data_IF_575482688144
#
_entry.id   IF_575482688144
#
_cell.length_a   1.000
_cell.length_b   1.000
_cell.length_c   1.000
_cell.angle_alpha   90.00
_cell.angle_beta   90.00
_cell.angle_gamma   90.00
#
_symmetry.space_group_name_H-M   'P 1'
#
loop_
_entity.id
_entity.type
_entity.pdbx_description
1 polymer ?
#
# COMPACT_ATOMS: atom_id res chain seq x y z
N UNK A 1 -5.12 3.01 14.09
CA UNK A 1 -5.83 2.88 15.57
C UNK A 1 -5.60 1.45 15.67
N UNK A 2 -4.98 1.21 16.71
CA UNK A 2 -4.29 0.36 17.50
C UNK A 2 -6.02 0.06 18.66
N UNK A 3 -5.62 -1.13 18.95
CA UNK A 3 -6.61 -1.57 20.01
C UNK A 3 -7.17 -0.91 21.10
N UNK A 4 -5.53 0.00 22.07
CA UNK A 4 -6.18 0.78 22.98
C UNK A 4 -7.05 2.12 22.80
N UNK A 5 -6.40 2.19 21.77
CA UNK A 5 -7.20 3.60 21.14
C UNK A 5 -8.95 3.25 20.49
N UNK A 6 -8.92 2.22 20.21
CA UNK A 6 -10.12 1.79 19.95
C UNK A 6 -11.58 1.18 21.19
N UNK A 7 -10.39 1.20 22.15
CA UNK A 7 -11.49 1.37 23.58
C UNK A 7 -11.82 2.15 23.98
N UNK A 8 -10.82 3.37 24.11
CA UNK A 8 -11.02 4.57 24.84
C UNK A 8 -12.11 5.51 23.57
N UNK A 9 -12.23 4.87 22.34
CA UNK A 9 -13.27 5.51 21.41
C UNK A 9 -14.47 4.83 21.29
N UNK A 10 -14.56 3.74 22.37
CA UNK A 10 -15.96 3.00 22.51
C UNK A 10 -16.52 2.99 23.31
N UNK A 11 -16.15 3.96 24.55
CA UNK A 11 -16.25 4.12 25.79
C UNK A 11 -17.65 4.46 26.28
N UNK A 12 -18.10 5.50 25.02
CA UNK A 12 -19.37 5.94 25.51
C UNK A 12 -20.55 5.20 24.29
N UNK A 13 -20.40 4.61 23.81
CA UNK A 13 -20.69 3.18 23.21
C UNK A 13 -21.56 2.77 24.09
N UNK A 14 -22.97 2.70 23.32
CA UNK A 14 -24.31 1.41 24.54
C UNK A 14 -23.76 0.19 23.93
N UNK A 15 -23.76 -1.04 24.76
CA UNK A 15 -23.72 -2.44 24.90
C UNK A 15 -24.23 -2.84 23.57
N UNK A 16 -25.18 -2.69 22.86
CA UNK A 16 -25.79 -2.61 21.63
C UNK A 16 -25.39 -2.18 20.78
N UNK A 17 -24.13 -1.01 20.49
CA UNK A 17 -23.85 -0.52 19.54
C UNK A 17 -23.20 -1.42 18.96
N UNK A 18 -23.15 -1.44 16.83
CA UNK A 18 -22.28 -1.86 16.34
C UNK A 18 -20.78 -1.42 15.81
N UNK A 19 -19.81 -2.26 15.69
CA UNK A 19 -18.70 -1.60 15.12
C UNK A 19 -18.22 -2.41 13.96
N UNK A 20 -17.87 -1.29 12.79
CA UNK A 20 -17.71 -2.09 11.97
C UNK A 20 -16.11 -1.18 11.48
N UNK A 21 -15.31 -2.42 11.39
CA UNK A 21 -13.71 -1.95 11.20
C UNK A 21 -13.70 -1.93 9.60
N UNK A 22 -13.19 -1.33 9.06
CA UNK A 22 -12.59 -0.71 7.76
C UNK A 22 -10.57 -1.03 7.47
N UNK A 23 -10.24 -1.78 6.70
CA UNK A 23 -8.99 -1.54 6.74
C UNK A 23 -8.44 -2.83 5.64
N UNK A 24 -6.74 -2.97 5.37
CA UNK A 24 -5.77 -3.83 4.54
C UNK A 24 -4.86 -4.00 5.05
N UNK A 25 -4.64 -5.17 5.87
CA UNK A 25 -3.41 -5.74 5.97
C UNK A 25 -2.42 -5.76 5.38
N UNK A 26 -2.55 -5.77 3.96
CA UNK A 26 -1.40 -5.67 2.74
C UNK A 26 -1.18 -4.52 2.12
N UNK A 27 -1.63 -3.12 3.07
CA UNK A 27 -1.24 -2.30 3.09
C UNK A 27 0.12 -1.63 4.39
N UNK A 28 0.34 -0.72 4.40
CA UNK A 28 1.46 -0.05 5.36
C UNK A 28 0.70 -0.48 6.64
N UNK A 29 1.56 -0.83 7.44
CA UNK A 29 1.10 -0.55 9.11
C UNK A 29 1.33 0.73 9.40
N UNK A 30 0.61 0.91 10.49
CA UNK A 30 0.60 2.40 11.37
C UNK A 30 2.25 2.66 11.53
N UNK A 31 2.46 3.97 11.38
CA UNK A 31 3.66 4.53 11.47
C UNK A 31 4.13 4.48 12.79
N UNK A 32 4.90 3.84 14.04
CA UNK A 32 5.40 4.22 14.94
C UNK A 32 6.76 4.32 15.23
N UNK A 33 6.62 5.58 15.97
CA UNK A 33 8.41 6.06 16.17
C UNK A 33 8.54 5.57 17.53
N UNK A 34 9.54 4.61 17.47
CA UNK A 34 10.40 3.83 18.81
C UNK A 34 11.54 3.65 18.95
N UNK A 35 12.35 4.08 19.73
CA UNK A 35 13.72 3.57 19.73
C UNK A 35 13.53 1.88 20.02
N UNK A 36 13.47 1.65 19.17
CA UNK A 36 13.49 -0.33 19.33
C UNK A 36 15.11 -1.03 19.93
N UNK A 37 16.20 -0.45 19.97
CA UNK A 37 17.34 -0.63 20.60
C UNK A 37 17.31 -0.47 21.96
N UNK A 38 17.09 0.62 22.42
CA UNK A 38 16.82 1.18 23.85
C UNK A 38 15.87 0.60 24.65
N UNK A 39 14.91 -0.35 24.03
CA UNK A 39 13.68 -0.34 25.02
C UNK A 39 13.87 -0.95 26.15
N UNK A 40 14.00 -0.99 26.89
CA UNK A 40 13.96 -0.85 28.92
C UNK A 40 12.42 -1.74 29.23
N UNK A 41 11.41 -1.56 28.42
CA UNK A 41 9.92 -1.54 28.70
C UNK A 41 9.30 -2.80 28.74
N UNK A 42 9.43 -4.26 29.09
CA UNK A 42 8.65 -5.07 28.38
C UNK A 42 6.88 -5.05 28.08
N UNK A 43 6.58 -4.34 28.62
CA UNK A 43 5.48 -3.85 28.48
C UNK A 43 4.99 -3.45 26.92
N UNK A 44 5.40 -2.54 26.41
CA UNK A 44 5.24 -2.04 24.61
C UNK A 44 4.90 -3.47 23.98
N UNK A 45 6.08 -4.39 23.60
CA UNK A 45 6.02 -5.76 22.82
C UNK A 45 4.75 -6.63 23.32
N UNK A 46 4.67 -6.41 24.77
CA UNK A 46 3.61 -7.51 25.38
C UNK A 46 1.99 -6.63 24.98
N UNK A 47 2.18 -5.74 25.07
CA UNK A 47 0.62 -5.06 24.43
C UNK A 47 0.36 -4.86 23.20
N UNK A 48 1.51 -4.97 22.07
CA UNK A 48 1.41 -5.05 20.35
C UNK A 48 0.81 -3.72 20.11
N UNK A 49 1.13 -2.67 20.92
CA UNK A 49 0.64 -1.63 20.86
C UNK A 49 0.99 -0.98 19.38
N UNK A 50 1.61 -1.48 18.30
CA UNK A 50 2.07 -1.40 17.27
C UNK A 50 0.77 -2.06 16.18
N UNK A 51 0.16 -3.21 16.60
CA UNK A 51 -0.68 -3.80 15.94
C UNK A 51 -2.07 -3.17 15.28
N UNK A 52 -2.38 -3.01 14.33
CA UNK A 52 -3.28 -2.07 14.16
C UNK A 52 -4.91 -3.02 14.66
N UNK A 53 -5.84 -2.07 15.10
CA UNK A 53 -6.85 -2.84 15.31
C UNK A 53 -7.90 -3.96 14.39
N UNK A 54 -7.69 -3.18 12.92
CA UNK A 54 -7.96 -4.54 12.06
C UNK A 54 -7.10 -6.19 11.97
N UNK A 55 -5.63 -6.07 12.33
CA UNK A 55 -4.96 -7.21 12.44
C UNK A 55 -5.37 -7.93 13.46
N UNK A 56 -5.58 -7.02 15.02
CA UNK A 56 -5.94 -7.97 15.81
C UNK A 56 -7.49 -8.60 15.90
N UNK A 57 -7.99 -7.74 15.42
CA UNK A 57 -9.48 -8.16 15.15
C UNK A 57 -9.50 -10.13 14.00
N UNK A 58 -8.89 -9.35 12.60
CA UNK A 58 -8.43 -10.69 11.73
C UNK A 58 -7.83 -11.85 12.54
N UNK A 59 -6.96 -12.14 13.67
CA UNK A 59 -6.43 -13.04 14.33
C UNK A 59 -7.39 -14.14 15.19
N UNK A 60 -8.95 -13.19 15.72
CA UNK A 60 -10.35 -14.14 15.79
C UNK A 60 -10.97 -14.35 15.10
N UNK A 61 -10.86 -14.20 13.92
CA UNK A 61 -11.55 -15.09 12.77
C UNK A 61 -12.91 -14.41 12.52
N UNK A 62 -13.64 -13.33 12.91
CA UNK A 62 -14.48 -12.97 13.12
C UNK A 62 -15.28 -12.86 11.21
N UNK A 63 -16.26 -12.88 11.60
CA UNK A 63 -16.93 -11.98 9.71
C UNK A 63 -16.34 -11.13 9.31
N UNK A 64 -15.92 -11.70 7.82
CA UNK A 64 -15.53 -10.54 6.96
C UNK A 64 -15.69 -10.48 5.75
N UNK A 65 -15.92 -9.28 5.32
CA UNK A 65 -16.24 -8.78 3.67
C UNK A 65 -15.18 -8.43 3.46
N UNK A 66 -14.81 -9.42 2.13
CA UNK A 66 -13.99 -9.33 1.58
C UNK A 66 -13.78 -8.33 -0.14
N UNK A 67 -13.80 -7.50 -0.28
CA UNK A 67 -13.92 -6.47 -1.88
C UNK A 67 -13.11 -7.06 -2.89
N UNK A 68 -13.29 -7.46 -3.30
CA UNK A 68 -12.55 -7.91 -4.77
C UNK A 68 -12.65 -7.36 -6.03
N UNK A 69 -13.66 -5.94 -6.38
CA UNK A 69 -13.48 -5.27 -7.26
C UNK A 69 -13.01 -4.04 -6.76
N UNK A 70 -12.18 -3.73 -7.96
CA UNK A 70 -11.39 -2.14 -7.59
C UNK A 70 -11.67 -1.27 -8.94
N UNK A 71 -12.06 0.05 -8.99
CA UNK A 71 -12.68 0.89 -9.55
C UNK A 71 -11.69 2.10 -10.28
N UNK A 72 -10.50 2.09 -9.07
CA UNK A 72 -9.25 3.27 -9.43
C UNK A 72 -8.33 2.57 -10.60
N UNK A 73 -8.07 1.18 -10.60
CA UNK A 73 -6.64 0.91 -11.55
C UNK A 73 -7.59 0.27 -13.14
N UNK A 74 -6.71 0.51 -13.76
CA UNK A 74 -6.73 -0.40 -15.32
C UNK A 74 -6.43 -1.80 -14.71
N UNK A 75 -7.97 -2.84 -15.77
CA UNK A 75 -7.57 -4.12 -15.42
C UNK A 75 -6.51 -4.85 -15.51
N UNK A 76 -5.70 -4.35 -16.69
CA UNK A 76 -4.02 -5.29 -17.11
C UNK A 76 -3.00 -4.78 -15.79
N UNK A 77 -3.57 -3.61 -14.76
CA UNK A 77 -2.59 -3.19 -13.84
C UNK A 77 -2.78 -4.01 -12.81
N UNK A 78 -4.51 -4.05 -12.41
CA UNK A 78 -5.01 -5.24 -11.32
C UNK A 78 -4.80 -6.55 -11.37
N UNK A 79 -3.75 -6.82 -12.60
CA UNK A 79 -3.52 -8.52 -12.69
C UNK A 79 -2.30 -8.77 -11.93
N UNK A 80 -1.47 -7.93 -11.72
CA UNK A 80 -0.31 -7.80 -10.92
C UNK A 80 -0.28 -7.95 -9.35
N UNK A 81 -1.24 -7.25 -8.59
CA UNK A 81 -2.01 -7.60 -7.13
C UNK A 81 -2.66 -8.51 -7.17
N UNK A 82 -3.59 -8.70 -8.00
CA UNK A 82 -4.03 -10.18 -8.14
C UNK A 82 -2.93 -11.27 -7.79
N UNK A 83 -2.20 -11.32 -8.61
CA UNK A 83 -1.23 -12.70 -8.77
C UNK A 83 -0.14 -12.54 -7.69
N UNK A 84 -0.16 -11.55 -7.39
CA UNK A 84 1.13 -11.53 -5.86
C UNK A 84 1.02 -11.12 -4.65
N UNK A 85 0.07 -10.86 -4.63
CA UNK A 85 -1.27 -9.95 -3.14
C UNK A 85 -2.15 -10.60 -2.38
N UNK A 86 -3.14 -10.62 -3.57
CA UNK A 86 -4.27 -11.02 -2.56
C UNK A 86 -4.65 -12.63 -3.16
N UNK A 87 -4.09 -13.29 -3.89
CA UNK A 87 -3.61 -14.80 -3.73
C UNK A 87 -4.31 -15.62 -3.10
N UNK A 88 -2.93 -14.86 -2.34
CA UNK A 88 -2.59 -15.44 -1.01
C UNK A 88 -3.66 -15.10 -0.08
N UNK A 89 -4.52 -14.04 -0.06
CA UNK A 89 -5.89 -14.08 0.91
C UNK A 89 -7.48 -14.56 -0.01
N UNK A 90 -6.88 -16.02 -1.13
CA UNK A 90 -8.16 -15.97 -1.70
C UNK A 90 -9.18 -14.76 -2.36
N UNK A 91 -8.46 -13.71 -2.34
CA UNK A 91 -9.28 -12.26 -3.19
C UNK A 91 -9.25 -12.59 -4.64
N UNK A 92 -10.17 -12.91 -4.76
CA UNK A 92 -10.28 -12.88 -6.93
C UNK A 92 -10.26 -11.33 -7.32
N UNK A 93 -9.24 -10.90 -6.84
CA UNK A 93 -8.90 -9.12 -7.24
C UNK A 93 -9.48 -8.86 -8.37
N UNK A 94 -9.98 -7.96 -8.91
CA UNK A 94 -9.73 -7.45 -10.40
C UNK A 94 -10.37 -5.54 -10.60
N UNK A 95 -10.71 -5.81 -11.75
CA UNK A 95 -10.84 -4.12 -11.82
C UNK A 95 -11.24 -4.44 -13.51
N UNK A 96 -12.51 -3.80 -14.05
CA UNK A 96 -13.19 -3.37 -15.16
C UNK A 96 -12.57 -2.34 -15.76
N UNK A 97 -11.97 -1.23 -15.12
CA UNK A 97 -11.21 -0.18 -15.38
C UNK A 97 -10.58 -0.56 -17.12
N UNK A 98 -11.17 0.18 -18.04
CA UNK A 98 -10.07 0.11 -19.38
C UNK A 98 -9.73 1.68 -19.79
N UNK A 99 -9.61 2.29 -18.84
CA UNK A 99 -9.76 4.41 -19.84
C UNK A 99 -8.10 4.10 -19.68
N UNK A 100 -7.87 4.73 -20.82
CA UNK A 100 -6.44 5.11 -21.00
C UNK A 100 -6.07 6.21 -20.93
N UNK A 101 -4.72 6.99 -20.92
CA UNK A 101 -4.33 8.22 -21.45
C UNK A 101 -4.67 8.43 -22.68
N UNK A 102 -5.26 9.84 -22.86
CA UNK A 102 -5.31 10.41 -24.71
C UNK A 102 -3.81 10.47 -24.79
N UNK A 103 -4.22 10.18 -26.14
CA UNK A 103 -2.50 10.23 -27.18
C UNK A 103 -2.16 11.81 -27.26
N UNK A 104 -1.02 11.65 -26.81
CA UNK A 104 -0.36 13.07 -27.04
C UNK A 104 0.78 12.88 -28.21
N UNK A 105 0.44 14.19 -28.83
CA UNK A 105 1.23 14.14 -30.54
C UNK A 105 2.78 15.25 -29.82
N UNK A 106 3.71 14.57 -30.45
CA UNK A 106 5.14 15.14 -30.13
C UNK A 106 5.84 14.32 -29.09
N UNK A 107 7.28 14.36 -29.37
CA UNK A 107 8.56 14.10 -28.58
C UNK A 107 9.26 13.43 -29.30
N UNK A 108 10.52 12.56 -29.24
CA UNK A 108 11.37 12.13 -29.21
C UNK A 108 10.57 10.44 -29.53
N UNK A 109 11.15 9.62 -29.97
CA UNK A 109 10.76 8.11 -29.81
C UNK A 109 10.74 7.55 -28.52
N UNK A 110 11.29 8.07 -28.01
CA UNK A 110 11.71 7.51 -26.18
C UNK A 110 10.76 7.83 -26.40
N UNK A 111 9.85 9.02 -26.18
CA UNK A 111 8.72 9.96 -24.87
C UNK A 111 7.00 9.26 -26.14
N UNK A 112 7.58 9.15 -27.43
CA UNK A 112 6.12 8.64 -28.14
C UNK A 112 6.31 7.23 -27.26
N UNK A 113 6.94 6.19 -27.17
CA UNK A 113 7.04 5.00 -26.47
C UNK A 113 6.44 5.01 -24.91
N UNK A 114 6.84 5.86 -24.50
CA UNK A 114 6.60 6.04 -23.09
C UNK A 114 5.33 6.66 -22.77
N UNK A 115 4.70 7.61 -23.43
CA UNK A 115 3.16 8.20 -23.54
C UNK A 115 2.25 7.30 -24.63
N UNK A 116 2.57 6.62 -25.42
CA UNK A 116 1.99 5.05 -25.85
C UNK A 116 0.27 4.88 -25.11
N UNK A 117 -0.81 5.23 -25.47
CA UNK A 117 -1.91 4.99 -24.58
C UNK A 117 -2.30 3.58 -25.01
N UNK A 118 -1.79 2.63 -25.67
CA UNK A 118 -2.14 1.36 -25.87
C UNK A 118 -1.59 0.18 -24.62
N UNK A 119 -0.47 1.39 -23.89
CA UNK A 119 0.14 0.22 -22.90
C UNK A 119 -0.01 0.90 -21.53
N UNK A 120 -1.19 0.70 -21.11
CA UNK A 120 -1.40 1.32 -19.52
C UNK A 120 -0.36 0.58 -18.74
N UNK A 121 0.59 0.35 -18.57
CA UNK A 121 1.93 -0.03 -17.72
C UNK A 121 3.54 -0.13 -18.59
N UNK A 122 4.15 0.94 -18.26
CA UNK A 122 5.70 1.25 -19.10
C UNK A 122 6.59 0.98 -18.22
N UNK A 123 7.85 0.17 -18.02
CA UNK A 123 8.70 0.38 -17.15
C UNK A 123 9.69 1.20 -18.02
N UNK A 124 10.32 1.68 -17.67
CA UNK A 124 11.62 2.68 -18.25
C UNK A 124 12.74 1.86 -17.16
N UNK A 125 13.87 1.25 -17.81
CA UNK A 125 15.05 0.62 -17.29
C UNK A 125 16.20 1.90 -17.70
N UNK A 126 16.66 2.62 -16.50
CA UNK A 126 17.73 3.28 -15.98
C UNK A 126 19.30 2.81 -15.79
N UNK A 127 20.27 2.90 -16.37
CA UNK A 127 21.18 2.36 -16.07
C UNK A 127 22.27 3.38 -15.39
N UNK A 128 22.33 3.45 -13.57
CA UNK A 128 23.15 5.03 -13.37
C UNK A 128 24.86 5.09 -13.61
N UNK A 129 25.12 4.07 -14.37
CA UNK A 129 26.52 3.97 -14.77
C UNK A 129 27.29 4.66 -15.06
N UNK A 130 26.87 6.28 -15.60
CA UNK A 130 27.44 7.35 -16.66
C UNK A 130 27.31 8.53 -15.40
N UNK A 131 26.97 8.60 -14.38
CA UNK A 131 26.50 9.97 -13.62
C UNK A 131 28.49 10.27 -12.95
N UNK A 132 29.31 10.29 -13.60
CA UNK A 132 30.44 10.92 -13.06
C UNK A 132 30.18 12.56 -12.48
N UNK A 133 29.79 12.49 -11.27
CA UNK A 133 29.90 13.72 -11.20
C UNK A 133 31.27 14.46 -11.22
N UNK A 134 31.72 15.64 -12.13
CA UNK A 134 32.63 16.28 -12.58
C UNK A 134 33.22 16.63 -11.14
N UNK A 135 34.69 15.73 -10.85
CA UNK A 135 35.30 16.72 -9.60
C UNK A 135 35.86 17.72 -10.16
N UNK A 136 35.33 18.81 -9.44
CA UNK A 136 35.91 20.18 -9.95
C UNK A 136 37.24 19.96 -8.93
N UNK A 137 38.17 20.27 -10.20
CA UNK A 137 39.78 19.85 -10.36
C UNK A 137 39.83 21.85 -10.01
N UNK A 138 40.17 22.24 -8.74
CA UNK A 138 41.09 23.33 -8.51
C UNK A 138 42.54 22.88 -8.72
N UNK A 139 43.34 24.46 -8.81
CA UNK A 139 44.65 24.10 -9.13
C UNK A 139 45.01 24.59 -10.85
N UNK A 140 45.87 25.52 -11.07
CA UNK A 140 46.84 26.37 -10.54
C UNK A 140 46.55 27.28 -11.28
#
# INVERSE_FOLDING_TARGET
MNLPEALMAALPLKAEALIVVVGEHRQMPPIVKHDWDAEARRTFRQFQAYRSLFDTLRAQNLPMIRFAESFRLHGAMAEFPRQEIYRHDGIAYHSKNTTVLNARPGGDVFTAAVLAPTYPLIVVVHDEGAARCGTGSSRS
#
